data_IF_410675899470
#
_entry.id   IF_410675899470
#
_cell.length_a   1.000
_cell.length_b   1.000
_cell.length_c   1.000
_cell.angle_alpha   90.00
_cell.angle_beta   90.00
_cell.angle_gamma   90.00
#
_symmetry.space_group_name_H-M   'P 1'
#
loop_
_entity.id
_entity.type
_entity.pdbx_description
1 polymer ?
#
# COMPACT_ATOMS: atom_id res chain seq x y z
N UNK A 1 -18.68 -1.87 9.14
CA UNK A 1 -17.22 -1.92 9.56
C UNK A 1 -16.55 -1.15 9.16
N UNK A 2 -15.43 -0.33 10.11
CA UNK A 2 -14.26 0.38 9.57
C UNK A 2 -13.56 -0.51 9.27
N UNK A 3 -12.21 -0.53 7.81
CA UNK A 3 -11.77 -1.09 7.76
C UNK A 3 -10.41 -0.09 7.65
N UNK A 4 -9.49 -0.84 8.46
CA UNK A 4 -7.40 -0.36 8.30
C UNK A 4 -6.76 -0.78 6.95
N UNK A 5 -6.73 -0.20 5.75
CA UNK A 5 -6.18 -1.01 5.10
C UNK A 5 -4.79 -1.61 4.76
N UNK A 6 -4.49 -2.65 4.63
CA UNK A 6 -3.00 -2.65 4.84
C UNK A 6 -3.03 -3.78 3.05
N UNK A 7 -1.88 -3.32 2.15
CA UNK A 7 -1.59 -3.82 1.25
C UNK A 7 -0.49 -3.98 1.09
N UNK A 8 0.34 -5.16 -0.03
CA UNK A 8 1.13 -5.43 -0.32
C UNK A 8 1.50 -5.77 -1.64
N UNK A 9 2.01 -4.70 -2.33
CA UNK A 9 2.69 -4.28 -3.25
C UNK A 9 4.13 -5.09 -3.91
N UNK A 10 3.82 -6.33 -4.92
CA UNK A 10 4.99 -7.00 -5.18
C UNK A 10 5.52 -6.11 -6.86
N UNK A 11 6.70 -6.12 -7.58
CA UNK A 11 6.70 -5.71 -8.77
C UNK A 11 7.93 -6.65 -9.42
N UNK A 12 7.66 -6.88 -10.70
CA UNK A 12 9.18 -7.46 -10.97
C UNK A 12 9.02 -6.84 -12.96
N UNK A 13 10.30 -6.67 -13.17
CA UNK A 13 10.28 -5.99 -14.46
C UNK A 13 11.30 -7.32 -15.53
N UNK A 14 11.21 -7.61 -16.12
CA UNK A 14 12.24 -8.35 -16.98
C UNK A 14 12.61 -9.49 -16.54
N UNK A 15 11.95 -10.06 -15.81
CA UNK A 15 12.13 -11.49 -15.47
C UNK A 15 12.95 -11.66 -13.99
N UNK A 16 13.07 -9.83 -13.28
CA UNK A 16 13.85 -9.90 -12.10
C UNK A 16 12.94 -8.85 -11.36
N UNK A 17 12.57 -8.93 -9.36
CA UNK A 17 12.59 -8.02 -8.74
C UNK A 17 12.61 -6.61 -9.16
N UNK A 18 10.98 -5.59 -9.01
CA UNK A 18 12.01 -4.08 -9.30
C UNK A 18 11.95 -3.74 -7.60
N UNK A 19 13.11 -2.82 -7.71
CA UNK A 19 13.09 -1.59 -6.53
C UNK A 19 11.95 -0.83 -5.89
N UNK A 20 11.30 -0.94 -5.00
CA UNK A 20 10.54 0.34 -4.16
C UNK A 20 11.40 1.45 -4.68
N UNK A 21 11.07 2.70 -4.99
CA UNK A 21 11.30 4.14 -4.52
C UNK A 21 10.55 5.02 -3.86
N UNK A 22 11.49 5.66 -3.03
CA UNK A 22 10.43 6.47 -1.91
C UNK A 22 10.80 7.83 -2.21
N UNK A 23 9.75 8.75 -2.12
CA UNK A 23 9.49 10.17 -2.47
C UNK A 23 8.57 10.93 -1.51
N UNK A 24 8.75 10.75 -0.22
CA UNK A 24 8.09 11.31 1.16
C UNK A 24 7.93 12.54 0.74
N UNK A 25 6.83 13.03 0.68
CA UNK A 25 7.00 14.79 1.17
C UNK A 25 6.99 15.66 0.15
N UNK A 26 7.15 15.19 -0.92
CA UNK A 26 7.11 15.75 -2.41
C UNK A 26 6.20 16.52 -2.42
N UNK A 27 5.94 18.19 -3.03
CA UNK A 27 5.01 18.56 -3.12
C UNK A 27 4.67 18.49 -4.63
N UNK A 28 4.49 17.49 -5.18
CA UNK A 28 4.13 17.36 -6.43
C UNK A 28 3.83 16.16 -6.99
N UNK A 29 4.42 15.10 -6.44
CA UNK A 29 3.84 13.57 -6.21
C UNK A 29 4.26 13.54 -4.90
N UNK A 30 3.79 12.94 -4.36
CA UNK A 30 3.94 12.20 -2.78
C UNK A 30 4.19 10.57 -3.01
N UNK A 31 5.60 10.39 -3.64
CA UNK A 31 5.32 8.59 -3.66
C UNK A 31 6.26 7.92 -1.92
N UNK A 32 5.20 7.07 -1.42
CA UNK A 32 4.85 6.70 -0.27
C UNK A 32 4.30 5.41 -0.07
N UNK A 33 4.32 4.51 0.93
CA UNK A 33 4.22 3.56 1.58
C UNK A 33 2.46 3.78 1.16
N UNK A 34 1.48 2.72 1.97
CA UNK A 34 0.04 2.39 1.30
C UNK A 34 -0.47 3.26 2.71
N UNK A 35 -1.35 4.02 2.17
CA UNK A 35 -2.42 4.67 3.45
C UNK A 35 -2.81 4.01 4.77
N UNK A 36 -2.38 3.94 5.76
CA UNK A 36 -3.31 3.46 6.74
C UNK A 36 -4.17 4.01 7.58
N UNK A 37 -4.83 5.10 6.58
CA UNK A 37 -6.17 5.93 7.30
C UNK A 37 -7.58 4.89 6.95
N UNK A 38 -8.22 4.96 8.20
CA UNK A 38 -9.40 4.33 7.90
C UNK A 38 -10.35 4.77 6.84
N UNK A 39 -10.92 3.11 5.65
CA UNK A 39 -11.65 3.58 4.84
C UNK A 39 -13.15 3.06 5.58
N UNK A 40 -14.20 4.15 5.72
CA UNK A 40 -15.89 4.29 6.10
C UNK A 40 -16.24 3.54 4.94
N UNK A 41 -17.59 2.95 4.88
CA UNK A 41 -18.06 2.66 3.99
C UNK A 41 -18.79 2.93 2.89
N UNK A 42 -18.20 2.99 1.81
CA UNK A 42 -18.54 2.91 0.49
C UNK A 42 -16.93 3.94 0.42
N UNK A 43 -16.67 4.29 1.15
CA UNK A 43 -14.78 5.08 0.46
C UNK A 43 -14.28 4.62 -0.04
N UNK A 44 -13.22 5.56 -0.70
CA UNK A 44 -11.86 4.70 -1.55
C UNK A 44 -10.82 5.98 -1.17
N UNK A 45 -9.69 5.20 -1.54
CA UNK A 45 -8.34 5.55 -1.12
C UNK A 45 -7.32 5.40 -2.46
N UNK A 46 -6.90 6.21 -2.91
CA UNK A 46 -5.82 6.52 -3.96
C UNK A 46 -4.72 6.59 -3.02
N UNK A 47 -2.98 6.07 -3.79
CA UNK A 47 -1.84 6.56 -3.38
C UNK A 47 -0.97 6.33 -4.28
N UNK A 48 -0.21 7.05 -4.42
CA UNK A 48 1.12 6.64 -5.70
C UNK A 48 2.21 5.58 -5.28
N UNK A 49 2.65 4.87 -5.85
CA UNK A 49 4.46 3.69 -5.51
C UNK A 49 5.26 4.26 -7.07
N UNK A 50 6.31 4.10 -6.74
CA UNK A 50 7.40 4.04 -7.84
C UNK A 50 8.37 3.38 -8.03
N UNK A 51 8.69 2.79 -8.78
CA UNK A 51 9.64 1.05 -8.71
C UNK A 51 10.55 1.70 -10.24
N UNK A 52 11.44 1.40 -9.85
CA UNK A 52 12.82 1.09 -10.58
C UNK A 52 12.94 0.05 -11.24
N UNK A 53 12.54 -0.32 -12.91
CA UNK A 53 12.41 -1.08 -13.53
C UNK A 53 13.51 -1.68 -14.56
N UNK A 54 13.65 -2.67 -14.65
CA UNK A 54 14.55 -2.91 -15.83
C UNK A 54 14.28 -3.23 -17.55
N UNK A 55 13.08 -3.90 -17.88
CA UNK A 55 12.53 -3.35 -19.06
C UNK A 55 11.21 -3.30 -19.05
N UNK A 56 11.05 -1.75 -19.14
CA UNK A 56 9.66 -0.79 -19.57
C UNK A 56 8.54 -2.04 -20.18
N UNK A 57 9.20 -2.62 -21.22
CA UNK A 57 7.62 -3.21 -22.21
C UNK A 57 7.82 -4.52 -20.95
N UNK A 58 8.20 -4.76 -20.05
CA UNK A 58 7.54 -6.13 -19.36
C UNK A 58 7.55 -5.52 -18.08
N UNK A 59 6.57 -5.38 -17.24
CA UNK A 59 6.28 -4.82 -15.79
C UNK A 59 5.25 -6.12 -15.49
N UNK A 60 5.06 -6.85 -14.17
CA UNK A 60 4.38 -7.55 -13.90
C UNK A 60 4.35 -6.41 -12.16
N UNK A 61 2.65 -6.17 -12.02
CA UNK A 61 2.81 -5.44 -10.56
C UNK A 61 1.38 -6.96 -10.24
N UNK A 62 1.32 -6.96 -8.44
CA UNK A 62 1.06 -7.74 -8.05
C UNK A 62 0.56 -7.18 -6.66
N UNK A 63 -0.78 -7.08 -6.90
CA UNK A 63 -1.39 -6.26 -5.29
C UNK A 63 -2.09 -7.66 -4.76
N UNK A 64 -1.78 -7.12 -3.22
CA UNK A 64 -2.29 -8.29 -2.60
C UNK A 64 -3.27 -7.08 -1.12
N UNK A 65 -4.41 -6.93 -1.41
CA UNK A 65 -5.19 -6.04 -0.61
C UNK A 65 -5.69 -7.04 0.95
N UNK A 66 -5.57 -6.65 1.85
CA UNK A 66 -5.54 -6.94 3.44
C UNK A 66 -6.08 -6.13 4.07
N UNK A 67 -6.97 -6.09 5.03
CA UNK A 67 -7.56 -5.62 5.86
C UNK A 67 -7.52 -5.73 7.60
N UNK A 68 -6.92 -4.88 8.28
CA UNK A 68 -7.36 -5.07 9.61
C UNK A 68 -8.12 -4.49 10.57
N UNK A 69 -8.95 -5.19 11.65
CA UNK A 69 -10.08 -5.17 12.00
C UNK A 69 -10.01 -3.75 13.07
N UNK A 70 -10.85 -3.06 13.94
CA UNK A 70 -10.60 -2.48 15.08
C UNK A 70 -9.86 -2.82 16.50
N UNK A 71 -9.11 -2.35 16.86
CA UNK A 71 -8.31 -3.21 18.24
C UNK A 71 -9.67 -3.12 19.18
N UNK A 72 -9.68 -4.63 19.27
CA UNK A 72 -10.52 -4.28 20.70
C UNK A 72 -9.86 -4.98 22.00
N UNK A 73 -9.88 -3.83 22.87
CA UNK A 73 -9.08 -4.71 24.26
C UNK A 73 -10.30 -5.01 25.10
N UNK A 74 -10.16 -6.06 25.50
CA UNK A 74 -11.25 -6.43 26.69
C UNK A 74 -10.21 -6.54 28.26
N UNK A 75 -10.15 -6.15 29.31
CA UNK A 75 -9.62 -6.58 30.39
C UNK A 75 -10.69 -7.10 31.52
N UNK A 76 -9.88 -8.04 32.13
CA UNK A 76 -10.08 -8.56 33.69
C UNK A 76 -9.95 -7.83 34.69
N UNK A 77 -8.92 -6.97 34.67
CA UNK A 77 -8.49 -6.33 35.70
C UNK A 77 -9.68 -5.22 36.50
N UNK A 78 -9.47 -5.58 37.30
CA UNK A 78 -11.28 -4.25 38.06
C UNK A 78 -10.46 -2.70 37.70
#
# INVERSE_FOLDING_TARGET
MNLDPSTYSRVASGGVEASRIFDAGNETVDVNTTPNTVILPGGTVTWTEAYSVADPAKVIVQIAPSFDYEDSVFTNVP
#
